data_IF_510956801838
#
_entry.id   IF_510956801838
#
_cell.length_a   1.000
_cell.length_b   1.000
_cell.length_c   1.000
_cell.angle_alpha   90.00
_cell.angle_beta   90.00
_cell.angle_gamma   90.00
#
_symmetry.space_group_name_H-M   'P 1'
#
loop_
_entity.id
_entity.type
_entity.pdbx_description
1 polymer ?
#
# COMPACT_ATOMS: atom_id res chain seq x y z
N UNK A 1 -4.96 -18.84 2.16
CA UNK A 1 -3.62 -20.01 2.51
C UNK A 1 -2.10 -19.34 1.99
N UNK A 2 -1.21 -19.34 3.09
CA UNK A 2 0.11 -19.06 2.82
C UNK A 2 0.82 -20.10 3.54
N UNK A 3 1.90 -20.39 2.57
CA UNK A 3 2.62 -22.07 3.09
C UNK A 3 1.59 -22.62 3.90
N UNK A 4 1.93 -22.83 4.94
CA UNK A 4 1.23 -23.48 6.35
C UNK A 4 0.08 -22.72 7.26
N UNK A 5 -0.13 -22.07 6.46
CA UNK A 5 -1.44 -21.11 7.71
C UNK A 5 -2.25 -21.01 6.55
N UNK A 6 -3.41 -21.65 7.03
CA UNK A 6 -5.12 -21.48 6.84
C UNK A 6 -6.14 -20.28 7.67
N UNK A 7 -6.45 -18.93 6.91
CA UNK A 7 -7.27 -18.61 7.98
C UNK A 7 -8.38 -18.20 7.42
N UNK A 8 -9.74 -18.84 8.13
CA UNK A 8 -11.34 -19.19 7.85
C UNK A 8 -12.10 -18.55 8.70
N UNK A 9 -12.62 -17.46 7.66
CA UNK A 9 -13.37 -16.10 7.97
C UNK A 9 -14.87 -16.68 8.28
N UNK A 10 -15.45 -16.15 8.80
CA UNK A 10 -17.04 -16.54 8.58
C UNK A 10 -18.04 -15.75 9.62
N UNK A 11 -19.27 -15.76 9.38
CA UNK A 11 -20.32 -14.89 10.65
C UNK A 11 -20.51 -16.44 11.22
N UNK A 12 -20.65 -17.60 11.19
CA UNK A 12 -21.08 -18.71 11.51
C UNK A 12 -20.32 -19.81 11.92
N UNK A 13 -20.23 -19.74 13.58
CA UNK A 13 -19.59 -20.09 14.51
C UNK A 13 -19.57 -21.80 13.92
N UNK A 14 -20.80 -22.33 14.03
CA UNK A 14 -20.94 -23.81 13.21
C UNK A 14 -20.31 -24.16 12.02
N UNK A 15 -20.49 -23.43 10.92
CA UNK A 15 -19.73 -23.52 9.67
C UNK A 15 -18.30 -23.27 9.91
N UNK A 16 -17.75 -22.70 10.46
CA UNK A 16 -16.29 -22.41 11.00
C UNK A 16 -16.15 -23.72 11.79
N UNK A 17 -16.61 -24.21 12.58
CA UNK A 17 -15.93 -25.27 13.46
C UNK A 17 -15.76 -26.86 12.38
N UNK A 18 -17.65 -26.74 11.40
CA UNK A 18 -17.33 -27.73 10.41
C UNK A 18 -16.02 -27.90 9.49
N UNK A 19 -16.07 -27.08 8.97
CA UNK A 19 -15.27 -26.50 8.16
C UNK A 19 -13.21 -27.05 8.62
N UNK A 20 -13.09 -26.08 10.06
CA UNK A 20 -11.87 -27.14 11.24
C UNK A 20 -12.46 -28.25 10.77
N UNK A 21 -13.19 -29.41 11.47
CA UNK A 21 -13.25 -30.69 11.47
C UNK A 21 -13.18 -31.00 10.01
N UNK A 22 -13.50 -31.14 8.82
CA UNK A 22 -12.91 -31.44 7.47
C UNK A 22 -11.78 -31.32 7.49
N UNK A 23 -11.17 -30.38 7.52
CA UNK A 23 -9.78 -29.86 7.11
C UNK A 23 -9.28 -30.67 8.07
N UNK A 24 -8.97 -30.51 9.79
CA UNK A 24 -7.88 -32.06 10.17
C UNK A 24 -8.64 -33.71 10.15
N UNK A 25 -9.63 -33.78 9.11
CA UNK A 25 -9.90 -35.05 9.25
C UNK A 25 -9.05 -35.59 7.57
N UNK A 26 -8.59 -34.65 6.86
CA UNK A 26 -7.77 -34.73 5.83
C UNK A 26 -6.30 -34.36 5.63
N UNK A 27 -5.85 -33.76 7.12
CA UNK A 27 -4.50 -32.80 7.16
C UNK A 27 -4.20 -32.80 8.36
N UNK A 28 -3.05 -33.39 8.57
CA UNK A 28 -2.51 -33.03 10.53
C UNK A 28 -2.39 -31.60 10.47
N UNK A 29 -3.37 -31.01 11.05
CA UNK A 29 -3.38 -29.64 11.18
C UNK A 29 -3.37 -29.15 12.40
N UNK A 30 -2.83 -27.81 13.60
CA UNK A 30 -3.10 -27.52 14.63
C UNK A 30 -4.09 -26.01 14.53
N UNK A 31 -5.11 -26.58 15.17
CA UNK A 31 -6.36 -25.78 15.72
C UNK A 31 -5.51 -24.32 16.75
N UNK A 32 -4.84 -23.26 15.74
CA UNK A 32 -4.18 -21.76 16.41
C UNK A 32 -5.32 -20.91 17.41
N UNK A 33 -6.70 -21.24 17.13
CA UNK A 33 -7.77 -20.37 17.89
C UNK A 33 -8.32 -19.08 16.60
N UNK A 34 -8.38 -18.41 17.79
CA UNK A 34 -8.34 -17.25 17.10
C UNK A 34 -7.40 -16.45 16.58
N UNK A 35 -7.54 -15.73 15.55
CA UNK A 35 -6.45 -15.12 14.36
C UNK A 35 -5.79 -13.53 15.11
N UNK A 36 -5.20 -13.32 15.96
CA UNK A 36 -4.73 -12.01 16.56
C UNK A 36 -3.37 -11.73 15.98
N UNK A 37 -2.81 -13.10 15.14
CA UNK A 37 -1.66 -12.13 14.51
C UNK A 37 -1.45 -13.46 13.21
N UNK A 38 -1.60 -13.23 12.09
CA UNK A 38 -1.37 -13.55 10.66
C UNK A 38 -0.54 -12.90 9.65
N UNK A 39 0.58 -13.83 9.37
CA UNK A 39 1.81 -12.93 8.25
C UNK A 39 2.24 -11.88 8.86
N UNK A 40 2.41 -11.39 10.05
CA UNK A 40 3.01 -10.48 10.67
C UNK A 40 1.96 -9.10 10.64
N UNK A 41 1.06 -9.38 10.94
CA UNK A 41 -0.12 -8.39 10.73
C UNK A 41 -0.80 -8.15 12.35
N UNK A 42 -0.96 -7.60 13.14
CA UNK A 42 -1.62 -7.85 14.38
C UNK A 42 -2.95 -7.32 13.58
N UNK A 43 -3.87 -8.36 14.54
CA UNK A 43 -5.47 -7.99 14.62
C UNK A 43 -5.83 -7.90 15.72
N UNK A 44 -7.06 -6.43 15.61
CA UNK A 44 -7.11 -6.15 16.58
C UNK A 44 -8.76 -5.59 16.58
N UNK A 45 -9.67 -6.76 17.22
CA UNK A 45 -10.68 -6.61 17.67
C UNK A 45 -11.45 -5.43 18.14
N UNK A 46 -12.07 -4.23 17.43
CA UNK A 46 -12.88 -3.69 18.47
C UNK A 46 -14.55 -3.45 18.56
N UNK A 47 -15.21 -2.86 19.20
CA UNK A 47 -16.95 -2.74 19.44
C UNK A 47 -17.25 -2.37 17.68
N UNK A 48 -16.60 -1.64 17.05
CA UNK A 48 -16.60 -0.92 16.38
C UNK A 48 -16.32 -1.16 14.95
N UNK A 49 -15.42 -1.91 15.07
CA UNK A 49 -14.82 -2.59 13.58
C UNK A 49 -13.28 -3.37 14.08
N UNK A 50 -12.49 -2.85 13.08
CA UNK A 50 -11.35 -4.15 13.20
C UNK A 50 -10.10 -3.17 12.78
N UNK A 51 -8.77 -3.40 13.59
CA UNK A 51 -7.89 -2.82 13.86
C UNK A 51 -6.33 -3.25 13.15
N UNK A 52 -5.95 -3.66 11.71
CA UNK A 52 -4.57 -4.16 11.32
C UNK A 52 -3.33 -3.25 11.25
N UNK A 53 -2.65 -4.22 12.54
CA UNK A 53 -0.97 -3.47 12.83
C UNK A 53 0.26 -3.85 12.66
N UNK A 54 1.18 -3.33 11.84
CA UNK A 54 2.08 -4.00 12.10
C UNK A 54 3.23 -3.32 13.27
N UNK A 55 2.87 -2.90 14.44
CA UNK A 55 3.69 -1.97 15.31
C UNK A 55 4.97 -2.41 15.69
N UNK A 56 4.72 -3.96 16.41
CA UNK A 56 5.60 -4.77 16.18
C UNK A 56 6.81 -4.96 15.28
N UNK A 57 6.48 -5.07 14.07
CA UNK A 57 7.71 -5.05 13.02
C UNK A 57 8.22 -3.90 12.98
N UNK A 58 7.42 -2.67 12.59
CA UNK A 58 8.21 -1.30 13.05
C UNK A 58 9.28 -1.52 13.90
N UNK A 59 8.85 -1.59 15.03
CA UNK A 59 9.72 -1.74 16.23
C UNK A 59 11.02 -2.29 16.17
N UNK A 60 10.82 -3.99 15.39
CA UNK A 60 11.80 -4.95 14.56
C UNK A 60 13.06 -3.92 13.89
N UNK A 61 12.18 -3.40 12.76
CA UNK A 61 12.81 -2.76 11.89
C UNK A 61 13.65 -1.69 12.42
N UNK A 62 12.85 -0.88 13.42
CA UNK A 62 13.91 0.61 14.09
C UNK A 62 15.05 -0.09 14.99
N UNK A 63 14.55 -1.09 15.98
CA UNK A 63 15.73 -1.89 16.51
C UNK A 63 17.18 -2.78 15.66
N UNK A 64 16.71 -2.65 14.82
CA UNK A 64 17.72 -3.12 14.02
C UNK A 64 18.25 -1.95 12.98
N UNK A 65 18.54 -0.74 12.32
CA UNK A 65 18.28 -0.23 11.20
C UNK A 65 18.57 1.24 11.75
N UNK A 66 18.07 1.63 13.39
CA UNK A 66 17.92 2.86 13.77
C UNK A 66 17.32 3.10 14.73
N UNK A 67 18.38 1.96 15.87
CA UNK A 67 18.31 2.06 17.00
C UNK A 67 18.72 3.25 17.89
N UNK A 68 19.63 3.72 17.42
CA UNK A 68 20.39 5.16 18.15
C UNK A 68 19.61 6.66 18.01
N UNK A 69 18.81 6.17 16.85
CA UNK A 69 18.06 7.52 16.11
C UNK A 69 16.89 8.01 16.35
N UNK A 70 16.73 8.65 18.08
CA UNK A 70 15.67 9.09 18.53
C UNK A 70 14.72 10.40 18.34
N UNK A 71 15.17 10.82 16.32
CA UNK A 71 14.36 12.03 16.30
C UNK A 71 13.22 11.51 15.28
N UNK A 72 12.56 12.34 15.11
CA UNK A 72 11.01 12.22 14.63
C UNK A 72 10.70 12.81 13.38
N UNK A 73 10.26 12.72 12.39
CA UNK A 73 9.96 13.35 11.22
C UNK A 73 7.69 13.43 10.83
N UNK A 74 7.84 14.37 10.58
CA UNK A 74 6.21 14.09 10.64
C UNK A 74 5.75 13.79 9.39
N UNK A 75 6.81 13.76 7.87
CA UNK A 75 6.62 13.27 6.94
C UNK A 75 7.37 12.26 6.22
N UNK A 76 6.89 11.25 5.46
CA UNK A 76 8.07 10.31 5.27
C UNK A 76 8.99 10.39 4.05
N UNK A 77 8.47 11.64 3.30
CA UNK A 77 9.31 12.06 2.34
C UNK A 77 9.80 13.81 2.41
N UNK A 78 10.98 14.10 2.08
CA UNK A 78 11.04 15.61 1.73
C UNK A 78 11.17 16.32 0.34
N UNK A 79 10.37 16.47 -0.13
CA UNK A 79 9.81 16.82 -2.05
C UNK A 79 11.16 17.75 -1.83
N UNK A 80 11.82 18.39 -1.40
CA UNK A 80 12.76 19.60 -1.80
C UNK A 80 14.02 18.69 -2.19
N UNK A 81 14.24 17.03 -1.63
CA UNK A 81 15.20 16.40 -1.94
C UNK A 81 14.82 15.58 -3.34
N UNK A 82 15.85 16.39 -3.74
CA UNK A 82 16.38 15.45 -5.36
C UNK A 82 17.10 14.26 -5.20
N UNK A 83 16.33 13.10 -5.51
CA UNK A 83 17.42 11.78 -5.46
C UNK A 83 17.69 11.84 -6.84
N UNK A 84 19.39 12.01 -7.23
CA UNK A 84 19.87 11.35 -8.76
C UNK A 84 20.83 10.45 -8.17
N UNK A 85 21.07 9.84 -9.39
CA UNK A 85 21.78 8.21 -9.53
C UNK A 85 23.25 8.74 -8.73
N UNK A 86 23.76 7.73 -8.10
CA UNK A 86 24.78 8.53 -7.23
C UNK A 86 26.26 7.88 -8.66
N UNK A 87 26.93 9.10 -8.29
CA UNK A 87 28.58 8.92 -9.23
C UNK A 87 29.51 8.92 -8.31
N UNK A 88 29.46 9.04 -7.42
CA UNK A 88 30.42 8.61 -6.28
C UNK A 88 30.36 7.14 -5.68
N UNK A 89 31.14 7.64 -3.81
CA UNK A 89 31.02 5.95 -3.19
C UNK A 89 29.68 5.51 -3.10
N UNK A 90 29.44 4.02 -3.30
CA UNK A 90 28.67 3.31 -2.87
C UNK A 90 28.34 2.82 -1.54
N UNK A 91 27.49 3.01 -0.61
CA UNK A 91 27.49 2.52 0.54
C UNK A 91 27.22 1.11 1.05
N UNK A 92 26.96 0.50 1.95
CA UNK A 92 26.14 -0.72 1.72
C UNK A 92 25.15 -0.92 1.12
N UNK A 93 25.16 -1.74 -0.04
CA UNK A 93 24.02 -2.34 -1.01
C UNK A 93 22.91 -3.13 -0.14
N UNK A 94 24.11 -4.01 0.35
CA UNK A 94 23.14 -5.29 1.10
C UNK A 94 22.60 -4.56 2.06
N UNK A 95 22.87 -3.76 3.22
CA UNK A 95 22.52 -3.19 3.95
C UNK A 95 21.14 -2.08 3.45
N UNK A 96 20.99 -1.53 2.22
CA UNK A 96 20.29 -0.64 1.75
C UNK A 96 18.88 -1.33 1.24
N UNK A 97 19.42 -2.60 0.85
CA UNK A 97 18.49 -3.48 -0.03
C UNK A 97 17.26 -4.26 1.74
N UNK A 98 18.45 -4.67 2.30
CA UNK A 98 17.63 -4.91 3.53
C UNK A 98 16.58 -4.20 4.26
N UNK A 99 17.00 -3.10 4.56
CA UNK A 99 16.19 -1.60 4.82
C UNK A 99 15.30 -2.08 4.00
N UNK A 100 15.04 -1.23 2.17
CA UNK A 100 14.04 -1.35 1.32
C UNK A 100 13.15 -2.62 1.67
N UNK A 101 13.83 -3.46 1.67
CA UNK A 101 13.13 -5.05 1.39
C UNK A 101 12.21 -4.91 3.01
N UNK A 102 12.33 -4.26 3.92
CA UNK A 102 11.63 -4.58 5.07
C UNK A 102 10.63 -3.28 4.98
N UNK A 103 10.64 -2.06 4.54
CA UNK A 103 9.89 -1.37 4.33
C UNK A 103 8.68 -1.23 3.32
N UNK A 104 9.06 -2.09 2.16
CA UNK A 104 8.37 -2.74 1.49
C UNK A 104 7.19 -3.66 2.02
N UNK A 105 8.18 -4.36 2.52
CA UNK A 105 6.65 -4.77 3.51
C UNK A 105 5.64 -4.36 4.53
N UNK A 106 6.22 -3.59 5.23
CA UNK A 106 5.36 -2.79 5.80
C UNK A 106 4.22 -1.33 5.38
N UNK A 107 5.20 -1.12 4.04
CA UNK A 107 4.25 -0.47 2.85
C UNK A 107 2.97 -1.32 2.30
N UNK A 108 3.42 -2.43 1.78
CA UNK A 108 2.35 -3.44 0.97
C UNK A 108 1.57 -3.45 2.19
N UNK A 109 1.52 -3.68 3.40
CA UNK A 109 0.18 -4.38 3.98
C UNK A 109 -0.42 -3.59 5.00
N UNK A 110 0.17 -2.57 5.81
CA UNK A 110 -0.22 -1.57 6.47
C UNK A 110 -0.01 0.08 6.78
N UNK A 111 1.03 0.42 5.94
CA UNK A 111 1.60 2.09 5.42
C UNK A 111 1.53 2.33 4.39
N UNK A 112 -0.02 2.65 3.10
CA UNK A 112 -0.23 3.05 2.03
C UNK A 112 0.81 4.94 2.02
N UNK A 113 0.93 5.27 3.33
CA UNK A 113 1.85 6.60 3.16
C UNK A 113 2.74 6.96 3.31
N UNK A 114 3.75 5.63 2.87
CA UNK A 114 5.10 5.42 2.79
C UNK A 114 5.30 4.56 1.68
N UNK A 115 4.21 4.57 0.38
CA UNK A 115 4.78 4.10 -1.03
C UNK A 115 5.03 5.07 -1.95
N UNK A 116 5.23 5.91 -1.29
CA UNK A 116 5.82 6.73 -2.82
C UNK A 116 7.22 7.13 -2.32
N UNK A 117 7.45 7.25 -0.92
CA UNK A 117 8.84 7.14 -0.72
C UNK A 117 10.01 6.30 -1.05
N UNK A 118 8.92 4.88 -0.77
CA UNK A 118 9.75 3.25 -0.38
C UNK A 118 9.95 3.12 -2.09
N UNK A 119 8.74 3.35 -2.85
CA UNK A 119 9.28 3.41 -4.12
C UNK A 119 9.81 4.05 -4.86
N UNK A 120 10.32 5.47 -4.70
CA UNK A 120 11.22 6.39 -5.38
C UNK A 120 12.46 5.42 -4.79
N UNK A 121 12.68 5.24 -3.42
CA UNK A 121 14.00 4.73 -2.89
C UNK A 121 14.79 3.67 -3.24
N UNK A 122 13.53 2.82 -3.69
CA UNK A 122 13.70 1.30 -4.54
C UNK A 122 14.72 1.42 -5.69
N UNK A 123 14.29 2.19 -6.16
CA UNK A 123 15.27 2.43 -7.83
C UNK A 123 16.66 2.51 -7.65
N UNK A 124 17.24 2.74 -6.21
CA UNK A 124 18.74 3.47 -6.18
C UNK A 124 19.08 2.26 -5.35
N UNK A 125 18.77 0.93 -5.16
CA UNK A 125 19.21 -0.41 -4.48
C UNK A 125 20.45 -0.82 -4.96
N UNK A 126 20.72 -0.55 -6.11
CA UNK A 126 21.69 -1.32 -6.91
C UNK A 126 22.98 -0.49 -7.15
N UNK A 127 22.98 0.74 -6.51
CA UNK A 127 24.28 1.93 -6.47
C UNK A 127 23.66 2.99 -5.79
N UNK A 128 23.39 2.80 -3.85
CA UNK A 128 23.12 3.54 -2.97
C UNK A 128 24.09 4.87 -2.25
N UNK A 129 23.45 5.97 -2.61
CA UNK A 129 24.27 7.38 -1.73
C UNK A 129 24.19 7.34 -0.49
N UNK A 130 24.83 8.11 -0.13
CA UNK A 130 24.28 8.98 1.74
C UNK A 130 23.05 9.40 1.23
N UNK A 131 23.12 10.48 0.39
CA UNK A 131 21.43 11.22 -0.02
C UNK A 131 20.37 9.91 0.50
N UNK A 132 20.61 8.82 -0.42
CA UNK A 132 19.41 8.06 -0.46
C UNK A 132 19.24 7.49 0.87
N UNK A 133 20.45 7.28 1.67
CA UNK A 133 20.33 6.60 3.24
C UNK A 133 20.32 7.81 3.94
N UNK A 134 20.30 9.02 3.96
CA UNK A 134 19.45 9.84 4.45
C UNK A 134 17.96 10.18 4.40
N UNK A 135 17.44 9.83 2.90
CA UNK A 135 16.40 9.75 2.98
C UNK A 135 15.48 8.87 3.44
N UNK A 136 16.01 7.28 3.51
CA UNK A 136 15.43 5.80 3.95
C UNK A 136 15.39 6.34 5.59
N UNK A 137 17.06 7.00 6.08
CA UNK A 137 16.65 7.47 7.66
C UNK A 137 15.34 8.29 7.92
N UNK A 138 14.93 9.23 7.09
CA UNK A 138 13.47 9.78 7.29
C UNK A 138 12.39 9.18 7.42
N UNK A 139 12.31 7.79 6.36
CA UNK A 139 11.27 7.08 6.61
C UNK A 139 11.29 6.25 7.75
N UNK A 140 11.91 5.82 8.28
CA UNK A 140 12.08 5.38 9.79
C UNK A 140 11.81 6.20 11.11
N UNK A 141 12.22 7.39 10.95
CA UNK A 141 11.61 8.68 11.62
C UNK A 141 10.46 8.50 11.53
N UNK A 142 9.36 8.84 10.20
CA UNK A 142 8.16 8.73 9.84
C UNK A 142 7.94 7.84 10.77
N UNK A 143 7.81 6.41 10.72
CA UNK A 143 7.91 5.23 11.18
C UNK A 143 7.75 5.69 12.41
N UNK A 144 8.86 6.05 13.46
CA UNK A 144 8.87 5.56 14.56
C UNK A 144 7.95 7.11 15.22
N UNK A 145 7.55 8.32 14.69
CA UNK A 145 6.28 8.70 15.16
C UNK A 145 5.38 8.66 14.95
N UNK A 146 4.82 7.73 14.31
CA UNK A 146 3.91 7.00 13.65
C UNK A 146 3.56 5.59 13.91
N UNK A 147 4.23 4.88 14.95
CA UNK A 147 4.56 3.61 15.23
C UNK A 147 3.24 2.84 15.34
N UNK A 148 2.20 3.67 16.19
CA UNK A 148 0.98 2.92 16.33
C UNK A 148 -0.45 3.24 15.44
N UNK A 149 -0.16 3.90 14.40
CA UNK A 149 -0.70 3.50 12.85
C UNK A 149 -1.09 2.78 12.78
N UNK A 150 -2.68 2.22 12.33
CA UNK A 150 -2.96 0.97 11.52
C UNK A 150 -3.75 1.36 10.83
N UNK A 151 -4.32 0.53 10.10
CA UNK A 151 -5.78 0.35 8.95
C UNK A 151 -6.83 0.06 10.37
N UNK A 152 -7.88 1.20 10.32
CA UNK A 152 -9.33 1.72 10.86
C UNK A 152 -10.11 0.83 10.36
N UNK A 153 -10.65 -0.50 10.14
CA UNK A 153 -11.77 -0.63 9.50
C UNK A 153 -12.78 -0.68 10.35
N UNK A 154 -14.05 0.22 10.36
CA UNK A 154 -15.33 0.72 11.12
C UNK A 154 -16.61 0.28 10.51
N UNK A 155 -17.91 0.12 11.08
CA UNK A 155 -19.13 -0.39 10.85
C UNK A 155 -19.38 0.64 9.57
N UNK A 156 -19.03 0.80 8.99
CA UNK A 156 -19.41 2.15 7.71
C UNK A 156 -20.35 1.35 6.60
N UNK A 157 -21.26 1.78 5.71
CA UNK A 157 -21.02 1.10 4.64
C UNK A 157 -20.19 0.91 3.74
N UNK A 158 -20.31 -0.40 3.10
CA UNK A 158 -19.61 -0.97 2.68
C UNK A 158 -19.34 -0.80 1.20
N UNK A 159 -18.98 0.71 1.11
CA UNK A 159 -18.84 1.38 -0.83
C UNK A 159 -17.06 1.01 -0.55
N UNK A 160 -17.01 1.23 -1.94
CA UNK A 160 -15.55 1.07 -1.92
C UNK A 160 -15.44 2.42 -2.99
N UNK A 161 -14.19 3.00 -2.95
CA UNK A 161 -13.99 4.14 -3.29
C UNK A 161 -12.49 4.43 -3.61
N UNK A 162 -12.27 5.13 -4.90
CA UNK A 162 -11.21 4.97 -5.45
C UNK A 162 -10.59 6.36 -5.73
N UNK A 163 -9.58 6.96 -5.34
CA UNK A 163 -8.74 7.99 -5.55
C UNK A 163 -7.63 7.86 -6.34
N UNK A 164 -7.18 8.60 -7.34
CA UNK A 164 -6.43 8.80 -8.47
C UNK A 164 -5.50 10.14 -7.99
N UNK A 165 -4.09 10.26 -8.50
CA UNK A 165 -3.28 11.07 -8.45
C UNK A 165 -1.77 11.33 -8.92
N UNK A 166 -1.23 11.99 -9.88
CA UNK A 166 -0.28 11.74 -10.51
C UNK A 166 0.99 13.02 -10.12
N UNK A 167 2.05 13.02 -10.09
CA UNK A 167 3.17 13.71 -9.72
C UNK A 167 3.67 13.81 -10.99
N UNK A 168 3.67 14.78 -12.03
CA UNK A 168 4.17 15.09 -13.06
C UNK A 168 5.83 15.57 -12.65
N UNK A 169 6.74 14.69 -13.89
CA UNK A 169 7.96 15.29 -13.75
C UNK A 169 8.52 14.81 -12.52
N UNK A 170 8.12 13.84 -11.68
CA UNK A 170 9.01 13.46 -10.43
C UNK A 170 9.90 12.59 -10.42
N UNK A 171 10.03 12.31 -11.42
CA UNK A 171 11.78 11.77 -11.83
C UNK A 171 12.29 12.54 -13.28
N UNK A 172 12.90 13.68 -13.00
CA UNK A 172 13.44 14.52 -13.56
C UNK A 172 14.51 13.98 -14.65
N UNK A 173 15.21 12.62 -13.77
CA UNK A 173 16.12 12.34 -15.07
C UNK A 173 15.73 11.99 -16.41
N UNK A 174 14.63 10.78 -15.98
CA UNK A 174 13.96 10.28 -16.94
C UNK A 174 13.13 10.95 -17.97
N UNK A 175 12.55 12.32 -17.32
CA UNK A 175 11.63 13.09 -17.37
C UNK A 175 10.14 12.29 -17.23
N UNK A 176 9.65 11.62 -16.19
CA UNK A 176 8.70 10.49 -16.04
C UNK A 176 7.79 10.63 -15.06
N UNK A 177 6.96 10.89 -14.92
CA UNK A 177 5.62 11.27 -14.13
C UNK A 177 5.67 9.92 -12.76
N UNK A 178 5.06 10.07 -11.74
CA UNK A 178 4.33 8.73 -10.47
C UNK A 178 3.11 9.10 -10.89
N UNK A 179 2.45 7.54 -10.72
CA UNK A 179 1.41 7.62 -10.69
C UNK A 179 0.76 6.91 -9.26
N UNK A 180 -0.15 7.22 -8.96
CA UNK A 180 -0.29 6.98 -7.43
C UNK A 180 -2.26 6.45 -7.50
N UNK A 181 -3.10 5.17 -6.56
CA UNK A 181 -4.26 5.26 -6.46
C UNK A 181 -4.39 4.48 -4.75
N UNK A 182 -4.96 5.28 -4.03
CA UNK A 182 -5.90 4.22 -3.39
C UNK A 182 -7.58 4.34 -3.43
N UNK A 183 -7.74 3.17 -2.79
CA UNK A 183 -8.81 2.35 -2.55
C UNK A 183 -9.44 2.23 -1.08
N UNK A 184 -10.43 2.94 -0.62
CA UNK A 184 -10.99 2.99 0.63
C UNK A 184 -12.18 1.84 0.68
N UNK A 185 -12.38 1.34 1.80
CA UNK A 185 -13.44 0.20 1.89
C UNK A 185 -13.35 0.28 3.73
N UNK A 186 -14.87 0.67 3.85
CA UNK A 186 -15.48 0.59 5.66
C UNK A 186 -14.29 1.93 6.52
N UNK A 187 -13.92 2.82 5.56
CA UNK A 187 -13.14 3.64 6.26
C UNK A 187 -11.48 3.63 6.64
N UNK A 188 -10.64 2.55 5.47
CA UNK A 188 -9.65 2.27 5.41
C UNK A 188 -8.89 1.84 4.23
N UNK A 189 -7.68 2.22 4.18
CA UNK A 189 -7.28 1.66 2.63
C UNK A 189 -7.06 0.18 2.57
N UNK A 190 -7.84 -0.49 1.41
CA UNK A 190 -7.65 -1.79 1.00
C UNK A 190 -6.71 -1.97 -0.29
N UNK A 191 -6.76 -1.43 -0.89
CA UNK A 191 -5.47 -1.06 -2.08
C UNK A 191 -4.71 -0.06 -2.34
N UNK A 192 -3.48 -0.11 -2.45
CA UNK A 192 -2.92 1.30 -3.09
C UNK A 192 -1.46 0.95 -3.85
N UNK A 193 -1.32 1.89 -4.30
CA UNK A 193 -0.08 1.90 -5.19
C UNK A 193 0.86 2.69 -5.23
N UNK A 194 1.92 3.12 -5.46
CA UNK A 194 3.07 4.46 -5.98
C UNK A 194 3.60 3.75 -7.01
N UNK A 195 3.52 4.25 -8.31
CA UNK A 195 4.65 3.81 -9.80
C UNK A 195 5.04 4.62 -10.47
N UNK A 196 6.50 4.55 -10.98
CA UNK A 196 6.54 5.34 -11.77
C UNK A 196 6.01 5.10 -13.12
N UNK A 197 5.28 5.72 -14.10
CA UNK A 197 5.21 5.91 -15.34
C UNK A 197 6.49 5.49 -16.20
N UNK A 198 5.81 4.42 -16.95
CA UNK A 198 6.24 3.91 -18.00
C UNK A 198 6.94 4.74 -19.46
N UNK A 199 5.89 5.82 -19.54
CA UNK A 199 5.84 6.71 -21.05
C UNK A 199 6.03 7.59 -20.16
N UNK A 200 6.72 9.05 -20.72
CA UNK A 200 6.71 10.47 -20.80
C UNK A 200 5.11 10.90 -21.37
N UNK A 201 4.44 11.93 -19.80
CA UNK A 201 3.46 12.41 -19.91
C UNK A 201 3.92 14.08 -20.64
N UNK A 202 3.33 14.62 -21.53
CA UNK A 202 3.58 15.76 -21.96
C UNK A 202 3.14 17.10 -21.40
N UNK A 203 1.92 16.45 -20.42
CA UNK A 203 1.54 17.32 -19.60
C UNK A 203 0.98 17.00 -17.97
N UNK A 204 0.84 17.76 -17.39
CA UNK A 204 0.21 17.40 -16.41
C UNK A 204 -1.53 16.90 -16.33
N UNK A 205 -1.80 16.92 -17.30
CA UNK A 205 -3.42 16.26 -17.32
C UNK A 205 -3.23 14.94 -18.03
N UNK A 206 -2.22 14.48 -19.28
CA UNK A 206 -1.84 13.11 -19.75
C UNK A 206 -1.04 12.55 -18.40
N UNK A 207 -0.41 12.68 -17.11
CA UNK A 207 -0.18 12.20 -16.33
C UNK A 207 -1.22 11.90 -15.56
N UNK A 208 -1.91 12.43 -15.58
CA UNK A 208 -3.47 12.59 -14.34
C UNK A 208 -4.14 11.68 -14.94
N UNK A 209 -4.22 11.73 -16.75
CA UNK A 209 -5.05 10.52 -17.06
C UNK A 209 -4.55 9.05 -17.42
N UNK A 210 -2.88 9.21 -17.53
CA UNK A 210 -2.80 7.85 -17.13
C UNK A 210 -2.60 7.05 -16.00
N UNK A 211 -2.36 8.13 -15.07
CA UNK A 211 -3.03 7.33 -12.97
C UNK A 211 -4.28 7.32 -13.22
N UNK A 212 -5.45 7.64 -13.96
CA UNK A 212 -6.72 7.94 -13.82
C UNK A 212 -7.09 6.34 -14.65
N UNK A 213 -6.49 5.69 -15.41
CA UNK A 213 -6.32 4.71 -16.46
C UNK A 213 -5.98 3.08 -15.51
N UNK A 214 -4.88 3.37 -14.96
CA UNK A 214 -4.18 3.14 -13.95
C UNK A 214 -5.07 2.65 -12.55
N UNK A 215 -5.96 3.31 -11.74
CA UNK A 215 -6.78 3.40 -11.00
C UNK A 215 -8.05 2.39 -11.43
N UNK A 216 -8.58 3.27 -12.95
CA UNK A 216 -9.76 2.34 -13.27
C UNK A 216 -9.74 0.93 -13.51
N UNK A 217 -8.11 0.66 -13.83
CA UNK A 217 -8.04 -0.94 -14.28
C UNK A 217 -7.63 -1.67 -12.78
N UNK A 218 -7.74 -1.24 -11.37
CA UNK A 218 -7.55 -1.80 -10.15
C UNK A 218 -9.34 -1.88 -9.71
N UNK A 219 -9.48 -0.58 -9.97
CA UNK A 219 -11.29 -0.45 -9.47
C UNK A 219 -12.13 -1.68 -10.21
N UNK A 220 -11.94 -2.18 -11.83
CA UNK A 220 -12.50 -3.17 -12.26
C UNK A 220 -12.02 -4.50 -11.87
N UNK A 221 -10.98 -4.76 -10.97
CA UNK A 221 -10.05 -5.55 -10.26
C UNK A 221 -11.11 -5.97 -9.39
N UNK A 222 -11.18 -5.03 -8.48
CA UNK A 222 -11.50 -5.15 -6.59
C UNK A 222 -13.08 -5.14 -7.33
N UNK A 223 -13.96 -4.49 -8.28
CA UNK A 223 -15.49 -4.94 -8.67
C UNK A 223 -15.80 -6.44 -8.90
N UNK A 224 -14.77 -7.12 -9.81
CA UNK A 224 -14.85 -8.59 -9.59
C UNK A 224 -14.56 -9.53 -8.48
N UNK A 225 -13.32 -8.90 -7.90
CA UNK A 225 -13.28 -9.65 -6.50
C UNK A 225 -14.34 -9.49 -5.72
N UNK A 226 -15.22 -8.64 -5.81
CA UNK A 226 -16.14 -8.35 -4.36
C UNK A 226 -17.52 -9.20 -4.95
N UNK A 227 -17.10 -9.48 -6.35
CA UNK A 227 -18.65 -10.65 -7.07
C UNK A 227 -18.07 -12.15 -6.40
N UNK A 228 -17.02 -12.30 -6.12
CA UNK A 228 -16.72 -13.50 -6.42
C UNK A 228 -16.93 -13.78 -4.50
N UNK A 229 -17.13 -12.81 -3.65
CA UNK A 229 -17.61 -13.14 -1.77
C UNK A 229 -18.80 -13.23 -1.80
N UNK A 230 -19.21 -14.52 -1.57
CA UNK A 230 -20.66 -15.05 -1.58
C UNK A 230 -21.68 -14.34 -0.66
N UNK A 231 -21.24 -13.36 0.16
CA UNK A 231 -22.14 -12.48 0.91
C UNK A 231 -21.87 -10.94 0.94
N UNK A 232 -21.21 -10.98 -0.27
CA UNK A 232 -20.97 -9.48 -0.86
C UNK A 232 -22.32 -9.10 -1.65
N UNK A 233 -23.38 -7.91 -1.17
CA UNK A 233 -24.37 -7.71 -1.85
C UNK A 233 -24.25 -7.47 -3.38
N UNK A 234 -25.24 -8.01 -4.22
CA UNK A 234 -24.77 -8.08 -5.84
C UNK A 234 -26.68 -7.51 -6.09
N UNK A 235 -25.97 -6.57 -7.65
CA UNK A 235 -25.04 -6.74 -8.09
C UNK A 235 -24.07 -5.57 -7.74
N UNK A 236 -22.66 -5.87 -7.95
CA UNK A 236 -21.56 -4.63 -7.23
C UNK A 236 -22.32 -3.54 -7.69
N UNK A 237 -22.24 -2.00 -7.18
CA UNK A 237 -22.58 -0.80 -7.93
C UNK A 237 -21.23 -0.29 -8.32
N UNK A 238 -21.30 -0.06 -9.54
CA UNK A 238 -20.14 0.71 -10.08
C UNK A 238 -18.85 1.73 -8.53
N UNK A 239 -17.91 1.74 -9.09
CA UNK A 239 -16.72 2.48 -8.29
C UNK A 239 -16.44 3.92 -8.26
N UNK A 240 -17.14 4.41 -7.50
CA UNK A 240 -16.73 6.20 -7.71
C UNK A 240 -14.99 5.95 -7.44
N UNK A 241 -14.52 6.97 -8.41
CA UNK A 241 -12.70 6.84 -8.56
C UNK A 241 -12.82 9.07 -8.81
N UNK A 242 -12.19 9.30 -7.77
CA UNK A 242 -12.13 10.84 -7.69
C UNK A 242 -10.74 11.28 -7.90
N UNK A 243 -10.95 11.95 -9.04
CA UNK A 243 -9.97 12.65 -9.72
C UNK A 243 -9.75 14.09 -9.28
N UNK A 244 -9.15 14.43 -8.70
CA UNK A 244 -8.39 16.32 -8.51
C UNK A 244 -8.33 16.80 -10.08
N UNK A 245 -8.12 16.76 -11.17
CA UNK A 245 -7.83 17.11 -12.67
C UNK A 245 -9.20 17.76 -13.25
N UNK A 246 -9.25 18.69 -13.34
CA UNK A 246 -10.61 19.09 -14.36
C UNK A 246 -10.47 18.44 -15.39
N UNK A 247 -9.34 19.41 -15.87
CA UNK A 247 -9.14 18.90 -17.54
C UNK A 247 -9.28 17.25 -17.94
N UNK A 248 -8.24 16.36 -16.85
CA UNK A 248 -8.69 14.72 -17.39
C UNK A 248 -9.71 14.73 -16.77
N UNK A 249 -11.02 14.66 -16.16
CA UNK A 249 -12.48 14.85 -16.23
C UNK A 249 -13.02 15.18 -16.65
N UNK A 250 -12.77 16.20 -17.61
CA UNK A 250 -13.60 17.23 -18.55
C UNK A 250 -12.99 16.30 -20.08
N UNK A 251 -11.83 15.64 -20.25
CA UNK A 251 -11.44 14.92 -21.21
C UNK A 251 -11.90 13.49 -21.05
N UNK A 252 -12.50 12.49 -19.95
CA UNK A 252 -12.71 11.48 -20.04
C UNK A 252 -14.68 11.53 -20.08
N UNK A 253 -15.36 12.80 -19.45
CA UNK A 253 -16.90 13.10 -20.24
C UNK A 253 -16.75 13.59 -21.46
N UNK A 254 -15.92 14.02 -21.80
CA UNK A 254 -15.92 14.34 -23.84
C UNK A 254 -16.66 13.49 -24.53
N UNK A 255 -17.70 13.46 -25.34
CA UNK A 255 -18.12 12.60 -26.33
C UNK A 255 -17.57 12.30 -27.65
N UNK A 256 -15.86 14.04 -27.56
CA UNK A 256 -15.82 14.25 -29.24
C UNK A 256 -14.36 13.26 -28.56
N UNK A 257 -14.20 11.85 -29.58
CA UNK A 257 -13.33 11.03 -29.58
C UNK A 257 -12.24 12.17 -30.56
N UNK A 258 -11.07 12.27 -29.92
CA UNK A 258 -10.24 13.26 -30.55
C UNK A 258 -8.95 12.12 -30.83
N UNK A 259 -8.97 11.39 -31.85
CA UNK A 259 -8.29 10.22 -32.14
C UNK A 259 -6.68 10.61 -32.35
#
# INVERSE_FOLDING_TARGET
LYVDDILIIGSNDRMIKSTKNMLNARFDMKDMGLADLILGIKIIKRPDGLVLSQSHYVDKILGKFNKDDNQLANTPFDTNIQLTKNHGECISQVEYGNIIRSLMYVMSYTRPIIAFAVSKLSRYTSNPSDTHKKAIVRVMRYLRYTRDLGLHYVRYPAVLEGYSDASWISDIKDSKSTSGYVFTLAGAAVAWKSSKQTVIARSTMESEMIALDKCCEEAEWLRHFLEDIPSWERPVPPICVHCDSQATIGRVKSHMYNG
#
